data_IF_972147310766
#
_entry.id   IF_972147310766
#
_cell.length_a   1.000
_cell.length_b   1.000
_cell.length_c   1.000
_cell.angle_alpha   90.00
_cell.angle_beta   90.00
_cell.angle_gamma   90.00
#
_symmetry.space_group_name_H-M   'P 1'
#
loop_
_entity.id
_entity.type
_entity.pdbx_description
1 polymer ?
#
# COMPACT_ATOMS: atom_id res chain seq x y z
N UNK A 1 -5.09 -23.56 -5.48
CA UNK A 1 -6.53 -22.37 -4.17
C UNK A 1 -5.41 -21.15 -5.27
N UNK A 2 -6.70 -20.50 -5.65
CA UNK A 2 -6.65 -18.88 -5.52
C UNK A 2 -6.09 -18.20 -4.60
N UNK A 3 -5.29 -17.31 -4.39
CA UNK A 3 -4.90 -16.03 -3.23
C UNK A 3 -5.52 -14.52 -3.35
N UNK A 4 -6.08 -14.73 -4.23
CA UNK A 4 -6.89 -13.31 -4.48
C UNK A 4 -5.49 -12.11 -4.83
N UNK A 5 -4.31 -12.70 -4.77
CA UNK A 5 -3.09 -11.41 -4.39
C UNK A 5 -2.97 -11.11 -5.64
N UNK A 6 -2.85 -9.92 -6.43
CA UNK A 6 -2.31 -10.07 -7.55
C UNK A 6 -1.33 -8.58 -7.67
N UNK A 7 -0.11 -8.96 -8.61
CA UNK A 7 0.82 -7.86 -8.66
C UNK A 7 0.85 -7.50 -10.31
N UNK A 8 0.93 -6.01 -10.59
CA UNK A 8 0.89 -5.54 -11.91
C UNK A 8 2.20 -4.73 -12.09
N UNK A 9 3.36 -5.20 -12.58
CA UNK A 9 4.28 -4.86 -12.77
C UNK A 9 4.46 -3.76 -13.57
N UNK A 10 4.82 -2.27 -13.97
CA UNK A 10 4.92 -1.12 -14.17
C UNK A 10 3.69 -0.22 -14.10
N UNK A 11 2.77 -0.15 -13.20
CA UNK A 11 1.60 0.53 -12.77
C UNK A 11 1.71 1.75 -12.35
N UNK A 12 3.25 2.36 -11.99
CA UNK A 12 3.40 3.63 -12.60
C UNK A 12 4.90 3.46 -13.37
N UNK A 13 5.06 4.43 -14.52
CA UNK A 13 6.52 4.41 -14.49
C UNK A 13 7.33 4.89 -13.84
N UNK A 14 8.66 4.89 -14.54
CA UNK A 14 9.64 5.27 -13.52
C UNK A 14 9.58 6.61 -13.40
N UNK A 15 9.50 7.68 -14.64
CA UNK A 15 9.02 9.17 -14.16
C UNK A 15 8.12 9.36 -13.34
N UNK A 16 6.76 8.72 -12.78
CA UNK A 16 5.93 8.64 -12.17
C UNK A 16 6.63 8.37 -10.74
N UNK A 17 7.14 7.44 -10.41
CA UNK A 17 7.76 7.20 -9.10
C UNK A 17 9.02 7.89 -8.59
N UNK A 18 9.24 8.48 -9.82
CA UNK A 18 10.42 9.87 -9.33
C UNK A 18 9.66 10.88 -8.91
N UNK A 19 9.12 11.45 -9.77
CA UNK A 19 8.04 12.42 -9.11
C UNK A 19 7.57 12.37 -7.83
N UNK A 20 7.06 11.20 -7.76
CA UNK A 20 6.26 11.15 -6.26
C UNK A 20 7.42 10.68 -5.27
N UNK A 21 8.32 10.18 -5.29
CA UNK A 21 9.89 10.45 -4.51
C UNK A 21 10.46 11.62 -4.06
N UNK A 22 10.26 12.48 -5.20
CA UNK A 22 10.63 14.13 -5.13
C UNK A 22 9.81 14.66 -4.16
N UNK A 23 8.34 14.51 -4.34
CA UNK A 23 6.96 15.14 -3.73
C UNK A 23 7.75 14.46 -1.86
N UNK A 24 7.45 13.53 -2.12
CA UNK A 24 7.81 12.77 -0.23
C UNK A 24 9.08 13.85 0.32
N UNK A 25 10.30 13.35 -0.50
CA UNK A 25 11.63 14.57 -0.08
C UNK A 25 11.64 15.79 0.02
N UNK A 26 10.69 16.45 -0.51
CA UNK A 26 9.95 18.10 0.16
C UNK A 26 8.81 18.04 0.75
N UNK A 27 8.25 16.87 1.01
CA UNK A 27 7.30 17.59 2.27
C UNK A 27 7.14 17.27 3.71
N UNK A 28 6.59 17.63 4.37
CA UNK A 28 6.90 17.51 6.12
C UNK A 28 6.46 16.40 6.20
N UNK A 29 6.98 15.25 6.46
CA UNK A 29 6.71 13.83 7.10
C UNK A 29 6.12 13.89 8.83
N UNK A 30 5.14 13.18 9.02
CA UNK A 30 4.96 12.83 10.41
C UNK A 30 5.25 11.42 10.85
N UNK A 31 5.67 11.40 11.87
CA UNK A 31 5.80 9.49 12.29
C UNK A 31 4.23 8.89 12.19
N UNK A 32 4.51 7.81 11.51
CA UNK A 32 3.08 6.39 11.32
C UNK A 32 2.60 6.23 12.19
N UNK A 33 1.34 6.74 12.41
CA UNK A 33 0.12 5.81 13.33
C UNK A 33 -0.30 4.93 13.30
N UNK A 34 -0.69 3.70 14.17
CA UNK A 34 -1.83 2.46 14.12
C UNK A 34 -3.43 2.91 14.12
N UNK A 35 -4.02 1.67 14.30
CA UNK A 35 -5.40 2.15 14.18
C UNK A 35 -6.05 3.06 15.19
N UNK A 36 -5.61 3.40 16.04
CA UNK A 36 -5.94 4.08 17.59
C UNK A 36 -5.38 5.23 16.93
N UNK A 37 -4.67 5.60 16.19
CA UNK A 37 -4.45 7.41 16.11
C UNK A 37 -2.51 7.55 16.79
N UNK A 38 -2.54 6.38 17.60
CA UNK A 38 -1.13 6.44 18.06
C UNK A 38 0.27 6.01 17.09
N UNK A 39 1.16 6.39 17.75
CA UNK A 39 2.67 6.00 17.06
C UNK A 39 3.32 4.94 17.98
N UNK A 40 3.03 4.03 17.45
CA UNK A 40 3.51 2.70 17.95
C UNK A 40 4.22 1.59 17.65
N UNK A 41 5.96 2.57 17.32
CA UNK A 41 7.35 1.91 16.31
C UNK A 41 7.38 0.40 16.91
N UNK A 42 7.37 -0.71 17.59
CA UNK A 42 7.13 -1.48 17.84
C UNK A 42 6.07 -2.16 16.69
N UNK A 43 5.06 -1.79 16.59
CA UNK A 43 4.63 -1.93 15.35
C UNK A 43 4.54 -1.62 14.18
N UNK A 44 4.37 -0.39 13.92
CA UNK A 44 4.78 0.60 12.94
C UNK A 44 5.55 1.41 13.13
N UNK A 45 6.90 1.50 12.68
CA UNK A 45 7.47 2.28 12.58
C UNK A 45 7.90 2.90 10.82
N UNK A 46 7.43 3.95 10.96
CA UNK A 46 7.69 4.70 9.78
C UNK A 46 7.33 6.04 9.86
N UNK A 47 7.55 6.83 8.66
CA UNK A 47 7.38 7.87 8.46
C UNK A 47 6.30 8.62 7.00
N UNK A 48 5.19 8.98 7.47
CA UNK A 48 3.83 9.08 6.53
C UNK A 48 3.92 10.38 6.28
N UNK A 49 3.14 11.07 5.07
CA UNK A 49 2.17 11.94 4.16
C UNK A 49 1.18 11.48 3.98
N UNK A 50 -0.32 11.83 4.94
CA UNK A 50 -1.51 11.79 4.22
C UNK A 50 -1.85 12.54 3.09
N UNK A 51 -2.45 11.67 2.81
CA UNK A 51 -3.16 12.76 1.53
C UNK A 51 -4.91 12.40 1.12
N UNK A 52 -5.35 13.25 0.74
CA UNK A 52 -6.72 13.09 -0.02
C UNK A 52 -7.11 12.98 -1.29
N UNK A 53 -7.07 12.03 -1.85
CA UNK A 53 -7.23 11.57 -3.11
C UNK A 53 -8.38 12.52 -3.99
N UNK A 54 -9.15 13.25 -2.83
CA UNK A 54 -10.23 14.20 -3.90
C UNK A 54 -9.17 15.58 -3.98
N UNK A 55 -8.33 15.73 -3.78
CA UNK A 55 -7.98 16.74 -4.06
C UNK A 55 -6.70 17.10 -4.97
N UNK A 56 -7.86 17.35 -6.45
CA UNK A 56 -7.20 17.13 -7.61
C UNK A 56 -5.98 18.36 -8.25
N UNK A 57 -5.77 18.99 -7.35
CA UNK A 57 -4.72 20.34 -7.80
C UNK A 57 -3.17 19.53 -7.14
N UNK A 58 -3.64 18.58 -6.72
CA UNK A 58 -2.09 17.51 -6.26
C UNK A 58 -2.06 16.46 -7.27
N UNK A 59 -1.03 16.61 -8.36
CA UNK A 59 -0.42 15.87 -9.19
C UNK A 59 0.24 14.55 -8.79
N UNK A 60 0.48 14.13 -7.46
CA UNK A 60 0.62 12.96 -7.28
C UNK A 60 -0.88 12.20 -6.88
N UNK A 61 -1.78 12.73 -6.22
CA UNK A 61 -3.17 12.09 -6.28
C UNK A 61 -3.59 11.71 -7.91
N UNK A 62 -3.57 12.47 -8.70
CA UNK A 62 -3.58 12.53 -10.50
C UNK A 62 -3.20 10.99 -10.73
N UNK A 63 -1.48 10.76 -10.81
CA UNK A 63 -0.88 9.58 -11.16
C UNK A 63 -1.26 8.59 -10.45
N UNK A 64 -1.51 8.70 -9.35
CA UNK A 64 -2.19 7.33 -8.39
C UNK A 64 -3.67 7.03 -8.71
N UNK A 65 -4.26 7.61 -9.31
CA UNK A 65 -6.18 7.55 -9.37
C UNK A 65 -5.67 7.04 -10.48
N UNK A 66 -5.06 7.36 -12.08
CA UNK A 66 -5.57 7.09 -13.12
C UNK A 66 -4.60 5.79 -13.10
N UNK A 67 -3.73 5.36 -13.03
CA UNK A 67 -3.36 3.91 -12.54
C UNK A 67 -3.87 3.18 -11.74
N UNK A 68 -4.57 3.53 -10.47
CA UNK A 68 -5.03 2.36 -9.64
C UNK A 68 -6.85 2.21 -10.39
N UNK A 69 -7.38 3.29 -10.95
CA UNK A 69 -8.95 3.04 -12.17
C UNK A 69 -8.48 1.58 -12.95
N UNK A 70 -7.22 1.67 -13.66
CA UNK A 70 -7.16 0.88 -14.41
C UNK A 70 -7.09 -0.52 -13.84
N UNK A 71 -5.86 -0.73 -12.91
CA UNK A 71 -5.32 -1.85 -12.59
C UNK A 71 -6.64 -2.68 -11.67
N UNK A 72 -7.65 -2.11 -11.36
CA UNK A 72 -8.65 -2.45 -10.04
C UNK A 72 -9.55 -2.84 -11.69
N UNK A 73 -9.93 -2.06 -12.45
CA UNK A 73 -10.78 -3.12 -13.55
C UNK A 73 -9.87 -4.24 -14.35
N UNK A 74 -8.63 -4.24 -14.28
CA UNK A 74 -8.31 -5.62 -14.46
C UNK A 74 -8.40 -6.74 -13.16
N UNK A 75 -8.07 -6.20 -12.05
CA UNK A 75 -8.60 -6.94 -11.24
C UNK A 75 -9.69 -7.83 -10.95
N UNK A 76 -10.92 -6.44 -11.13
CA UNK A 76 -12.28 -7.06 -11.31
C UNK A 76 -12.45 -8.43 -12.29
N UNK A 77 -11.53 -8.33 -13.59
CA UNK A 77 -11.55 -8.81 -14.73
C UNK A 77 -11.20 -10.30 -14.41
N UNK A 78 -9.94 -10.27 -13.51
CA UNK A 78 -9.76 -11.70 -12.83
C UNK A 78 -10.77 -12.33 -11.42
N UNK A 79 -10.99 -11.08 -11.04
CA UNK A 79 -11.97 -11.59 -9.35
C UNK A 79 -13.60 -11.18 -9.55
N UNK A 80 -14.36 -11.79 -10.86
CA UNK A 80 -15.24 -10.42 -11.04
C UNK A 80 -16.70 -11.31 -9.74
N UNK A 81 -16.09 -11.96 -8.79
CA UNK A 81 -16.48 -11.69 -7.16
C UNK A 81 -16.99 -10.65 -6.47
N UNK A 82 -15.83 -9.94 -6.53
CA UNK A 82 -15.66 -8.21 -6.20
C UNK A 82 -16.58 -7.26 -6.58
N UNK A 83 -17.08 -7.74 -7.97
CA UNK A 83 -18.45 -6.56 -8.38
C UNK A 83 -19.77 -7.03 -7.85
N UNK A 84 -19.97 -8.51 -7.54
CA UNK A 84 -21.02 -8.98 -7.02
C UNK A 84 -21.52 -8.47 -5.51
N UNK A 85 -20.40 -8.05 -4.80
CA UNK A 85 -21.21 -7.25 -3.37
C UNK A 85 -21.83 -6.06 -3.67
N UNK A 86 -22.20 -5.58 -2.61
CA UNK A 86 -22.75 -4.13 -3.12
C UNK A 86 -21.96 -3.07 -2.91
N UNK A 87 -22.26 -1.78 -3.71
CA UNK A 87 -21.57 -1.02 -4.44
C UNK A 87 -20.66 -0.51 -3.74
N UNK A 88 -19.26 -0.57 -4.05
CA UNK A 88 -17.88 0.14 -3.04
C UNK A 88 -17.50 1.25 -3.70
N UNK A 89 -16.25 1.98 -3.26
CA UNK A 89 -15.73 3.03 -3.20
C UNK A 89 -14.36 3.24 -2.64
N UNK A 90 -13.76 3.59 -3.36
CA UNK A 90 -12.26 4.32 -3.02
C UNK A 90 -12.79 5.36 -1.03
N UNK A 91 -11.57 4.58 -0.93
CA UNK A 91 -11.58 5.74 0.84
C UNK A 91 -10.45 6.82 0.11
N UNK A 92 -10.79 8.05 0.22
CA UNK A 92 -10.25 9.15 -0.32
C UNK A 92 -8.44 8.90 0.31
N UNK A 93 -8.79 8.82 2.05
CA UNK A 93 -7.24 9.15 2.68
C UNK A 93 -6.41 7.92 2.18
N UNK A 94 -5.22 8.50 1.65
CA UNK A 94 -4.05 7.19 1.73
C UNK A 94 -2.75 7.94 2.41
N UNK A 95 -1.80 7.38 2.58
CA UNK A 95 -0.63 7.39 2.93
C UNK A 95 0.85 7.03 1.97
N UNK A 96 1.49 8.13 1.85
CA UNK A 96 2.75 7.78 1.52
C UNK A 96 3.82 7.62 2.48
N UNK A 97 4.67 6.64 2.58
CA UNK A 97 5.27 6.69 3.62
C UNK A 97 6.41 5.57 3.20
N UNK A 98 7.55 6.27 4.07
CA UNK A 98 8.76 6.46 3.90
C UNK A 98 9.36 5.29 5.08
N UNK A 99 10.27 4.15 5.03
CA UNK A 99 10.45 3.59 5.97
C UNK A 99 12.15 3.33 5.76
N UNK A 100 12.96 3.93 6.50
CA UNK A 100 14.47 4.42 6.99
C UNK A 100 14.91 2.89 7.26
N UNK A 101 16.34 2.32 6.80
CA UNK A 101 16.53 1.32 7.22
C UNK A 101 16.50 0.56 8.40
N UNK A 102 16.06 -0.39 8.68
CA UNK A 102 15.47 -0.91 10.22
C UNK A 102 14.27 -0.35 10.34
N UNK A 103 13.70 0.54 9.64
CA UNK A 103 12.26 0.33 9.94
C UNK A 103 11.35 -0.26 9.36
N UNK A 104 9.82 -0.61 9.37
CA UNK A 104 8.76 -1.12 8.94
C UNK A 104 7.77 -1.41 9.62
N UNK A 105 6.25 -1.90 8.96
CA UNK A 105 5.72 -2.43 9.79
C UNK A 105 5.71 -3.79 10.22
N UNK A 106 6.21 -4.03 11.30
CA UNK A 106 6.04 -5.40 12.06
C UNK A 106 5.56 -6.57 12.76
N UNK A 107 4.50 -5.56 13.01
CA UNK A 107 3.16 -6.63 13.29
C UNK A 107 2.34 -7.17 12.02
N UNK A 108 1.98 -8.38 11.90
CA UNK A 108 1.72 -9.02 10.90
C UNK A 108 -0.31 -8.36 11.53
N UNK A 109 -1.12 -8.11 10.45
CA UNK A 109 -2.42 -7.37 10.45
C UNK A 109 -2.92 -7.55 9.22
N UNK A 110 -4.04 -7.33 8.93
CA UNK A 110 -4.74 -7.30 7.72
C UNK A 110 -5.68 -5.82 8.25
N UNK A 111 -6.72 -5.47 6.98
CA UNK A 111 -6.67 -3.93 6.98
C UNK A 111 -8.37 -4.21 7.67
N UNK A 112 -9.32 -5.37 7.69
CA UNK A 112 -10.05 -5.04 8.12
C UNK A 112 -10.20 -5.85 9.65
N UNK A 113 -9.91 -5.18 10.62
CA UNK A 113 -9.77 -5.44 12.34
C UNK A 113 -10.48 -4.93 13.00
N UNK A 114 -11.14 -3.67 12.47
CA UNK A 114 -12.24 -2.55 13.68
C UNK A 114 -13.34 -2.36 13.26
N UNK A 115 -13.77 -1.84 14.09
CA UNK A 115 -15.59 -1.71 13.87
C UNK A 115 -15.32 -0.61 12.65
N UNK A 116 -14.29 0.47 13.22
CA UNK A 116 -14.17 1.27 11.64
C UNK A 116 -13.80 1.08 10.68
N UNK A 117 -13.12 -0.06 10.30
CA UNK A 117 -12.47 -0.74 9.30
C UNK A 117 -13.40 -1.91 8.74
N UNK A 118 -14.28 -2.21 9.11
CA UNK A 118 -15.13 -2.99 8.78
C UNK A 118 -15.67 -3.30 7.53
N UNK A 119 -15.56 -2.43 6.67
CA UNK A 119 -16.13 -2.03 5.40
C UNK A 119 -15.01 -2.01 4.17
N UNK A 120 -13.65 -2.08 5.01
CA UNK A 120 -12.55 -2.47 3.74
C UNK A 120 -13.00 -3.48 3.09
N UNK A 121 -12.89 -3.53 1.82
CA UNK A 121 -13.12 -4.71 0.78
C UNK A 121 -11.45 -5.19 0.29
N UNK A 122 -10.55 -4.27 0.05
CA UNK A 122 -9.41 -4.52 -0.32
C UNK A 122 -8.68 -3.12 -0.16
N UNK A 123 -7.27 -4.12 -0.19
CA UNK A 123 -6.25 -3.32 0.08
C UNK A 123 -4.94 -3.21 -1.37
N UNK A 124 -4.52 -1.80 -1.33
CA UNK A 124 -3.57 -1.80 -2.53
C UNK A 124 -2.36 -0.88 -2.11
N UNK A 125 -1.17 -1.35 -2.62
CA UNK A 125 0.22 -0.34 -2.11
C UNK A 125 0.94 -0.38 -3.70
N UNK A 126 1.16 0.57 -3.85
CA UNK A 126 2.25 0.72 -4.55
C UNK A 126 4.10 1.06 -3.96
N UNK A 127 5.26 0.27 -4.87
CA UNK A 127 6.65 0.38 -4.63
C UNK A 127 6.71 1.25 -5.37
N UNK A 128 7.49 2.40 -4.62
CA UNK A 128 8.12 3.70 -5.56
C UNK A 128 9.42 3.45 -6.09
N UNK A 129 9.54 2.68 -5.25
CA UNK A 129 11.63 2.02 -5.49
C UNK A 129 12.01 0.93 -5.32
N UNK A 130 12.89 0.15 -6.02
CA UNK A 130 13.12 -1.39 -5.87
C UNK A 130 13.86 -1.10 -4.33
N UNK A 131 13.95 -2.48 -3.63
CA UNK A 131 14.44 -2.66 -2.09
C UNK A 131 15.09 -3.96 -2.60
N UNK A 132 16.60 -3.79 -2.03
CA UNK A 132 16.70 -6.02 -2.45
C UNK A 132 17.18 -6.52 -1.20
N UNK A 133 17.44 -5.78 -0.44
CA UNK A 133 17.68 -6.65 1.15
C UNK A 133 16.59 -6.52 2.08
N UNK A 134 15.36 -6.56 0.95
CA UNK A 134 14.20 -6.41 2.43
C UNK A 134 13.01 -5.81 1.60
N UNK A 135 12.43 -4.91 2.48
CA UNK A 135 11.26 -4.10 1.89
C UNK A 135 9.88 -4.78 1.76
N UNK A 136 10.48 -6.19 1.43
CA UNK A 136 8.91 -7.22 0.52
C UNK A 136 7.43 -7.37 1.65
N UNK A 137 6.62 -7.28 1.00
CA UNK A 137 5.30 -8.26 2.02
C UNK A 137 5.07 -9.21 2.37
N UNK A 138 5.13 -10.01 2.98
CA UNK A 138 4.86 -10.70 3.28
C UNK A 138 3.60 -11.56 3.78
N UNK A 139 2.65 -12.35 3.17
CA UNK A 139 1.76 -12.98 3.18
C UNK A 139 1.64 -14.67 4.22
N UNK A 140 1.02 -14.40 5.33
CA UNK A 140 1.57 -15.22 6.04
C UNK A 140 0.46 -16.58 6.08
N UNK A 141 -0.51 -16.77 5.94
CA UNK A 141 -1.22 -17.73 5.13
C UNK A 141 -1.44 -18.54 4.04
N UNK A 142 -0.08 -18.02 3.16
CA UNK A 142 0.28 -18.17 1.58
C UNK A 142 1.57 -18.74 1.73
N UNK A 143 2.45 -18.24 3.01
CA UNK A 143 3.76 -18.11 2.76
C UNK A 143 4.11 -17.56 1.39
N UNK A 144 4.09 -16.76 1.43
CA UNK A 144 4.14 -15.74 0.01
C UNK A 144 4.74 -14.43 0.15
N UNK A 145 5.78 -14.33 -0.62
CA UNK A 145 6.56 -13.12 -0.14
C UNK A 145 6.51 -11.81 -1.71
N UNK A 146 6.22 -10.90 -1.62
CA UNK A 146 6.13 -10.03 -2.30
C UNK A 146 7.20 -9.22 -2.69
N UNK A 147 8.19 -8.92 -3.78
CA UNK A 147 9.24 -8.19 -3.88
C UNK A 147 9.04 -7.05 -3.92
N UNK A 148 9.35 -5.98 -3.20
CA UNK A 148 9.36 -4.52 -3.61
C UNK A 148 10.37 -3.82 -4.81
N UNK A 149 9.41 -4.27 -5.74
CA UNK A 149 10.03 -3.87 -7.30
C UNK A 149 9.56 -2.19 -7.68
N UNK A 150 10.14 -1.49 -8.15
CA UNK A 150 9.47 0.23 -8.27
C UNK A 150 8.61 0.61 -9.61
N UNK A 151 7.74 0.61 -9.39
CA UNK A 151 6.76 0.37 -9.98
C UNK A 151 5.65 -0.41 -9.94
N UNK A 152 5.22 -0.97 -8.79
CA UNK A 152 4.44 -1.91 -8.76
C UNK A 152 3.40 -1.99 -7.98
N UNK A 153 2.42 -2.59 -8.52
CA UNK A 153 1.59 -2.34 -7.45
C UNK A 153 0.74 -4.35 -7.15
N UNK A 154 0.54 -3.91 -6.18
CA UNK A 154 -0.24 -4.93 -5.49
C UNK A 154 -1.93 -4.58 -4.98
N UNK A 155 -2.81 -5.71 -5.13
CA UNK A 155 -3.77 -5.48 -4.53
C UNK A 155 -3.99 -7.02 -4.23
N UNK A 156 -5.11 -6.52 -3.21
CA UNK A 156 -5.72 -7.96 -2.05
C UNK A 156 -6.71 -7.68 -1.46
N UNK A 157 -7.43 -8.68 -0.88
CA UNK A 157 -8.47 -8.95 0.24
C UNK A 157 -8.31 -8.27 1.24
N UNK A 158 -8.98 -6.98 1.85
CA UNK A 158 -8.63 -6.80 3.23
C UNK A 158 -9.08 -7.59 4.73
N UNK A 159 -9.15 -8.66 4.11
CA UNK A 159 -9.53 -9.55 5.52
C UNK A 159 -8.62 -10.17 6.36
N UNK A 160 -8.99 -10.91 7.51
CA UNK A 160 -8.17 -12.00 7.87
C UNK A 160 -7.32 -13.22 7.02
N UNK A 161 -7.85 -13.48 5.85
CA UNK A 161 -7.54 -14.48 5.19
C UNK A 161 -5.97 -13.61 4.34
N UNK A 162 -5.67 -13.22 5.00
CA UNK A 162 -4.67 -12.28 3.88
C UNK A 162 -3.73 -11.01 5.41
N UNK A 163 -3.45 -12.10 6.09
CA UNK A 163 -2.59 -11.73 7.26
C UNK A 163 -1.33 -11.17 7.02
N UNK A 164 -0.65 -10.25 6.88
CA UNK A 164 0.42 -10.21 6.25
C UNK A 164 1.52 -8.83 7.05
N UNK A 165 2.47 -8.38 6.72
CA UNK A 165 3.37 -7.76 7.57
C UNK A 165 4.82 -6.91 6.28
N UNK A 166 5.39 -6.10 6.32
CA UNK A 166 6.56 -5.08 5.80
C UNK A 166 8.09 -5.90 6.12
N UNK A 167 8.51 -6.88 5.29
CA UNK A 167 9.81 -7.29 6.01
C UNK A 167 10.91 -6.15 5.76
N UNK A 168 11.71 -5.80 6.75
CA UNK A 168 12.44 -4.65 7.08
C UNK A 168 13.78 -5.22 5.99
N UNK A 169 13.81 -3.76 5.75
CA UNK A 169 15.00 -3.13 5.34
C UNK A 169 16.25 -2.95 5.70
N UNK A 170 17.47 -3.19 5.94
CA UNK A 170 18.56 -3.27 7.03
C UNK A 170 19.31 -2.11 6.48
N UNK A 171 19.23 -2.03 5.22
CA UNK A 171 20.65 -1.10 4.57
C UNK A 171 19.88 -0.02 3.51
N UNK A 172 18.79 -0.28 3.22
CA UNK A 172 18.21 0.54 1.75
C UNK A 172 16.98 1.12 2.53
N UNK A 173 16.00 2.66 1.73
CA UNK A 173 15.31 2.95 2.61
C UNK A 173 14.15 2.62 1.24
N UNK A 174 12.86 2.35 2.17
CA UNK A 174 11.94 1.46 1.26
C UNK A 174 10.53 2.62 1.23
N UNK A 175 10.10 3.09 -0.12
CA UNK A 175 9.06 4.11 -0.63
C UNK A 175 8.28 3.11 -0.86
N UNK A 176 6.84 3.65 -0.50
CA UNK A 176 5.54 2.89 -0.75
C UNK A 176 4.32 3.79 -0.46
N UNK A 177 3.17 3.80 -0.86
CA UNK A 177 1.84 3.93 -0.97
C UNK A 177 0.77 3.16 -0.61
N UNK A 178 0.74 3.26 0.50
CA UNK A 178 -0.58 1.97 0.99
C UNK A 178 -1.66 2.87 1.25
N UNK A 179 -2.87 2.30 0.51
CA UNK A 179 -4.69 2.81 0.89
C UNK A 179 -4.76 1.30 1.59
N UNK A 180 -6.09 1.57 2.76
CA UNK A 180 -6.78 0.78 3.16
C UNK A 180 -7.65 1.22 3.07
#
# INVERSE_FOLDING_TARGET
MKNFIETYDNALQKEECEYIINFINTAILIPGVVSNQKVEVEIKDSWDIPLDMNDKSNEVNNILFNSLVKYIEEYKKEHPQVDSINPWRYDPIYNLQKYNPGQGYHKLHCENISLHTSNRVMAWMFYLNTVTDGGNTYFENYDLTMNAIEGRLLIWPAYWTHFHKGIVSHTETKLSLIHI
#
